data_IF_838457431501
#
_entry.id   IF_838457431501
#
_cell.length_a   1.000
_cell.length_b   1.000
_cell.length_c   1.000
_cell.angle_alpha   90.00
_cell.angle_beta   90.00
_cell.angle_gamma   90.00
#
_symmetry.space_group_name_H-M   'P 1'
#
loop_
_entity.id
_entity.type
_entity.pdbx_description
1 polymer ?
#
# COMPACT_ATOMS: atom_id res chain seq x y z
N UNK A 1 12.10 -23.05 21.89
CA UNK A 1 12.20 -22.68 21.19
C UNK A 1 12.88 -21.31 21.07
N UNK A 2 13.86 -20.82 20.91
CA UNK A 2 14.20 -19.45 21.55
C UNK A 2 14.40 -18.41 20.09
N UNK A 3 13.66 -17.40 20.61
CA UNK A 3 13.63 -16.59 19.54
C UNK A 3 14.91 -15.61 20.00
N UNK A 4 14.94 -15.07 18.94
CA UNK A 4 16.31 -13.82 18.99
C UNK A 4 15.85 -12.52 18.22
N UNK A 5 16.15 -11.14 19.09
CA UNK A 5 15.48 -10.18 18.30
C UNK A 5 17.10 -9.42 17.86
N UNK A 6 17.15 -9.33 16.48
CA UNK A 6 18.08 -8.56 16.24
C UNK A 6 17.81 -7.32 15.52
N UNK A 7 18.74 -6.04 15.77
CA UNK A 7 17.83 -4.30 15.49
C UNK A 7 18.92 -4.77 13.96
N UNK A 8 18.20 -4.02 13.32
CA UNK A 8 18.78 -3.97 11.82
C UNK A 8 19.41 -2.41 11.80
N UNK A 9 20.30 -2.41 11.78
CA UNK A 9 21.40 -0.43 11.09
C UNK A 9 21.48 -0.57 9.47
N UNK A 10 20.53 -0.11 8.90
CA UNK A 10 21.14 -0.01 7.65
C UNK A 10 21.77 1.19 7.62
N UNK A 11 22.75 1.20 6.58
CA UNK A 11 23.56 2.16 5.84
C UNK A 11 22.81 3.05 5.06
N UNK A 12 23.56 4.26 4.64
CA UNK A 12 22.20 5.27 3.86
C UNK A 12 22.25 4.93 2.86
N UNK A 13 22.87 4.24 2.00
CA UNK A 13 22.40 3.19 0.64
C UNK A 13 20.92 2.62 0.88
N UNK A 14 20.71 1.86 2.06
CA UNK A 14 20.23 0.75 2.58
C UNK A 14 18.80 1.76 2.74
N UNK A 15 19.03 2.91 3.63
CA UNK A 15 17.88 3.76 3.97
C UNK A 15 17.47 4.50 2.85
N UNK A 16 17.76 4.92 2.25
CA UNK A 16 17.35 5.11 0.97
C UNK A 16 16.27 4.23 0.27
N UNK A 17 17.33 3.48 -0.18
CA UNK A 17 16.24 1.97 -0.78
C UNK A 17 14.97 2.16 0.01
N UNK A 18 15.18 2.02 1.17
CA UNK A 18 13.65 1.39 1.88
C UNK A 18 12.82 2.79 1.76
N UNK A 19 13.13 3.82 2.03
CA UNK A 19 12.43 4.95 1.86
C UNK A 19 12.09 5.33 0.23
N UNK A 20 12.88 4.47 -0.91
CA UNK A 20 12.20 4.93 -2.58
C UNK A 20 11.08 3.73 -2.30
N UNK A 21 11.14 2.71 -1.82
CA UNK A 21 10.21 1.77 -1.60
C UNK A 21 8.77 1.78 -0.57
N UNK A 22 9.00 2.32 0.35
CA UNK A 22 8.14 3.41 0.79
C UNK A 22 7.06 4.22 -0.06
N UNK A 23 7.85 5.31 -0.50
CA UNK A 23 7.62 6.46 -1.63
C UNK A 23 6.62 5.79 -2.85
N UNK A 24 6.82 4.62 -3.15
CA UNK A 24 6.81 4.15 -4.35
C UNK A 24 5.16 3.20 -4.26
N UNK A 25 5.13 2.98 -2.66
CA UNK A 25 4.15 2.27 -2.63
C UNK A 25 3.12 2.65 -1.95
N UNK A 26 3.15 3.99 -1.55
CA UNK A 26 2.74 5.13 -1.26
C UNK A 26 1.77 5.60 -2.52
N UNK A 27 2.87 5.83 -3.18
CA UNK A 27 2.24 6.44 -4.94
C UNK A 27 1.04 5.30 -5.21
N UNK A 28 1.19 4.15 -5.33
CA UNK A 28 0.63 3.41 -5.56
C UNK A 28 -0.83 3.42 -4.83
N UNK A 29 -0.77 3.40 -3.57
CA UNK A 29 -1.14 3.43 -2.75
C UNK A 29 -2.51 4.40 -3.10
N UNK A 30 -2.14 5.34 -3.49
CA UNK A 30 -2.64 6.76 -3.79
C UNK A 30 -3.82 6.75 -4.99
N UNK A 31 -3.16 6.26 -6.30
CA UNK A 31 -3.29 5.72 -7.34
C UNK A 31 -5.22 4.70 -7.13
N UNK A 32 -4.40 3.71 -6.47
CA UNK A 32 -6.22 2.62 -5.79
C UNK A 32 -7.19 3.90 -5.07
N UNK A 33 -6.76 4.58 -4.26
CA UNK A 33 -7.70 4.90 -3.53
C UNK A 33 -8.27 6.32 -4.38
N UNK A 34 -7.70 6.78 -5.52
CA UNK A 34 -8.50 7.94 -6.44
C UNK A 34 -9.23 7.54 -7.19
N UNK A 35 -9.27 5.77 -7.71
CA UNK A 35 -10.06 5.24 -8.41
C UNK A 35 -11.13 4.19 -7.31
N UNK A 36 -10.69 3.85 -6.22
CA UNK A 36 -11.82 3.42 -5.63
C UNK A 36 -12.73 4.43 -4.24
N UNK A 37 -12.53 5.68 -4.55
CA UNK A 37 -13.63 6.83 -4.54
C UNK A 37 -14.30 7.09 -5.58
N UNK A 38 -13.88 6.05 -6.71
CA UNK A 38 -15.31 6.46 -7.98
C UNK A 38 -16.15 5.03 -7.78
N UNK A 39 -15.53 4.22 -7.85
CA UNK A 39 -16.09 2.49 -7.60
C UNK A 39 -15.62 1.63 -6.74
N UNK A 40 -15.99 0.60 -5.99
CA UNK A 40 -15.67 -0.43 -5.13
C UNK A 40 -14.34 -1.28 -5.73
N UNK A 41 -13.42 -1.13 -5.60
CA UNK A 41 -12.58 -2.51 -5.81
C UNK A 41 -11.97 -3.21 -4.97
N UNK A 42 -12.49 -4.49 -5.60
CA UNK A 42 -11.37 -5.61 -5.13
C UNK A 42 -9.68 -5.55 -5.06
N UNK A 43 -9.42 -7.05 -4.40
CA UNK A 43 -8.01 -6.71 -4.56
C UNK A 43 -7.06 -7.40 -6.43
N UNK A 44 -8.28 -7.94 -6.86
CA UNK A 44 -8.25 -8.49 -8.69
C UNK A 44 -8.13 -6.97 -9.36
N UNK A 45 -9.13 -6.37 -9.06
CA UNK A 45 -9.12 -5.26 -9.71
C UNK A 45 -8.08 -4.05 -9.81
N UNK A 46 -7.46 -4.32 -8.79
CA UNK A 46 -6.24 -3.41 -8.31
C UNK A 46 -4.92 -3.69 -8.62
N UNK A 47 -5.01 -5.29 -8.82
CA UNK A 47 -3.84 -5.76 -9.74
C UNK A 47 -4.46 -5.47 -10.85
N UNK A 48 -4.99 -5.79 -11.30
CA UNK A 48 -5.18 -5.22 -12.90
C UNK A 48 -4.69 -4.01 -13.14
N UNK A 49 -5.26 -2.79 -12.33
CA UNK A 49 -4.56 -1.71 -12.44
C UNK A 49 -3.23 -1.36 -12.12
N UNK A 50 -2.88 -2.17 -11.53
CA UNK A 50 -1.60 -2.43 -10.94
C UNK A 50 -0.65 -2.84 -12.42
N UNK A 51 -0.93 -3.88 -13.08
CA UNK A 51 -0.52 -4.05 -14.65
C UNK A 51 -0.71 -3.20 -15.74
N UNK A 52 -1.46 -2.51 -15.47
CA UNK A 52 -2.01 -1.12 -16.36
C UNK A 52 -0.63 -0.44 -16.20
N UNK A 53 -0.54 0.23 -14.89
CA UNK A 53 0.58 1.48 -14.49
C UNK A 53 1.71 0.77 -14.68
N UNK A 54 2.16 -0.42 -14.37
CA UNK A 54 3.75 -0.97 -14.60
C UNK A 54 3.86 -0.78 -16.17
N UNK A 55 2.83 -1.00 -17.30
CA UNK A 55 2.69 -0.42 -18.59
C UNK A 55 3.57 0.62 -19.00
N UNK A 56 2.22 1.91 -18.66
CA UNK A 56 2.57 3.27 -18.71
C UNK A 56 3.95 3.75 -17.73
N UNK A 57 3.79 3.37 -16.03
CA UNK A 57 4.88 4.02 -15.77
C UNK A 57 6.56 2.77 -15.21
N UNK A 58 6.74 2.59 -16.52
CA UNK A 58 7.78 1.33 -16.79
C UNK A 58 9.04 1.39 -15.73
N UNK A 59 9.14 2.37 -14.78
CA UNK A 59 10.01 2.95 -13.80
C UNK A 59 9.60 1.70 -12.46
N UNK A 60 8.41 1.26 -12.26
CA UNK A 60 7.68 0.39 -11.43
C UNK A 60 8.39 -0.83 -11.29
N UNK A 61 9.08 -1.39 -13.20
CA UNK A 61 9.18 -2.74 -12.97
C UNK A 61 10.58 -2.35 -12.16
N UNK A 62 11.57 -1.79 -11.96
CA UNK A 62 12.69 -1.64 -11.10
C UNK A 62 12.35 -1.97 -9.42
N UNK A 63 11.02 -2.45 -9.49
CA UNK A 63 10.73 -2.69 -8.06
C UNK A 63 9.66 -4.07 -7.88
N UNK A 64 10.32 -4.88 -6.89
CA UNK A 64 10.02 -5.78 -6.31
C UNK A 64 7.98 -6.20 -6.21
N UNK A 65 8.06 -7.17 -7.41
CA UNK A 65 5.87 -7.34 -7.59
C UNK A 65 5.02 -7.48 -6.57
N UNK A 66 5.66 -8.15 -5.72
CA UNK A 66 5.12 -8.63 -4.32
C UNK A 66 4.65 -7.65 -3.83
N UNK A 67 5.79 -6.95 -3.41
CA UNK A 67 6.05 -5.37 -2.35
C UNK A 67 4.74 -4.71 -3.02
N UNK A 68 4.22 -4.06 -4.23
CA UNK A 68 3.58 -3.89 -4.48
C UNK A 68 2.44 -4.27 -4.90
N UNK A 69 2.18 -5.42 -5.14
CA UNK A 69 1.22 -6.11 -4.44
C UNK A 69 0.44 -6.69 -3.38
N UNK A 70 1.12 -6.40 -2.29
CA UNK A 70 0.70 -5.78 -1.14
C UNK A 70 -0.03 -4.59 -1.02
N UNK A 71 0.11 -3.70 -1.63
CA UNK A 71 -0.34 -2.45 -1.52
C UNK A 71 -2.39 -2.70 -1.51
N UNK A 72 -2.29 -3.63 -2.68
CA UNK A 72 -3.57 -3.90 -2.87
C UNK A 72 -4.17 -4.68 -1.74
N UNK A 73 -3.48 -5.40 -1.03
CA UNK A 73 -3.81 -6.49 -0.03
C UNK A 73 -4.39 -5.51 1.15
N UNK A 74 -3.49 -4.60 1.31
CA UNK A 74 -3.69 -3.61 2.35
C UNK A 74 -4.81 -3.31 2.37
N UNK A 75 -5.25 -2.45 1.02
CA UNK A 75 -6.16 -1.42 0.82
C UNK A 75 -7.35 -2.18 0.86
N UNK A 76 -7.75 -3.14 0.41
CA UNK A 76 -8.74 -4.08 0.82
C UNK A 76 -9.39 -4.48 1.89
N UNK A 77 -8.02 -4.67 2.82
CA UNK A 77 -8.27 -5.18 4.11
C UNK A 77 -8.75 -3.97 4.89
N UNK A 78 -8.52 -2.85 4.22
CA UNK A 78 -8.96 -1.35 4.95
C UNK A 78 -10.73 -1.39 4.44
N UNK A 79 -10.43 -1.07 3.50
CA UNK A 79 -12.08 -1.24 3.00
C UNK A 79 -13.05 -2.01 3.59
N UNK A 80 -12.53 -3.71 3.94
CA UNK A 80 -13.53 -4.24 4.20
C UNK A 80 -13.49 -3.87 5.93
N UNK A 81 -12.76 -3.44 6.72
CA UNK A 81 -12.39 -2.81 8.31
C UNK A 81 -13.75 -1.93 8.09
N UNK A 82 -13.67 -0.80 7.28
CA UNK A 82 -14.50 0.49 7.52
C UNK A 82 -15.88 -0.49 6.81
N UNK A 83 -15.98 -1.02 5.98
CA UNK A 83 -17.71 -1.48 6.06
C UNK A 83 -18.10 -2.66 7.49
N UNK A 84 -17.04 -3.30 7.79
CA UNK A 84 -17.70 -3.96 9.02
C UNK A 84 -17.72 -2.92 9.87
N UNK A 85 -17.05 -1.50 10.39
CA UNK A 85 -17.08 -1.16 11.32
C UNK A 85 -18.57 -0.08 11.46
N UNK A 86 -18.74 0.12 9.92
CA UNK A 86 -20.11 1.12 9.71
C UNK A 86 -20.94 0.04 9.50
N UNK A 87 -21.29 -1.31 9.88
CA UNK A 87 -22.13 -2.25 10.10
C UNK A 87 -22.63 -2.27 11.54
N UNK A 88 -21.44 -2.36 12.19
CA UNK A 88 -21.64 -2.29 13.95
C UNK A 88 -22.50 -0.93 14.18
N UNK A 89 -22.35 0.02 13.21
CA UNK A 89 -23.28 1.47 13.76
C UNK A 89 -22.58 2.36 14.12
N UNK A 90 -21.09 2.16 13.82
CA UNK A 90 -19.70 3.41 13.46
C UNK A 90 -20.16 4.49 12.67
N UNK A 91 -19.60 5.59 13.14
CA UNK A 91 -19.77 6.59 11.89
C UNK A 91 -18.02 6.14 11.59
N UNK A 92 -17.87 5.77 10.31
CA UNK A 92 -16.96 5.47 9.32
C UNK A 92 -16.61 6.67 8.56
N UNK A 93 -15.26 7.07 7.88
CA UNK A 93 -15.23 7.94 7.04
C UNK A 93 -15.06 7.27 5.69
N UNK A 94 -14.57 8.04 4.49
CA UNK A 94 -13.68 7.47 3.13
C UNK A 94 -12.45 6.91 3.37
N UNK A 95 -11.71 5.89 2.21
CA UNK A 95 -10.45 5.93 2.46
C UNK A 95 -9.89 7.42 1.80
N UNK A 96 -8.87 7.73 2.29
CA UNK A 96 -8.14 8.90 2.02
C UNK A 96 -6.53 9.08 1.66
N UNK A 97 -6.25 9.94 0.80
CA UNK A 97 -4.87 9.70 0.59
C UNK A 97 -4.29 9.92 1.30
N UNK A 98 -3.04 9.41 1.42
CA UNK A 98 -1.21 8.79 2.47
C UNK A 98 -0.59 9.99 1.96
N UNK A 99 -0.57 10.86 3.23
CA UNK A 99 0.40 12.01 2.97
C UNK A 99 1.65 11.82 3.20
N UNK A 100 2.87 12.82 3.03
CA UNK A 100 4.18 12.63 3.03
C UNK A 100 4.42 11.75 4.44
N UNK A 101 5.27 11.25 5.16
CA UNK A 101 5.36 9.72 6.38
C UNK A 101 3.85 9.25 7.04
N UNK A 102 3.06 9.36 6.73
CA UNK A 102 1.94 8.45 6.98
C UNK A 102 1.98 7.08 6.31
N UNK A 103 2.48 7.15 5.37
CA UNK A 103 2.72 5.84 4.49
C UNK A 103 3.68 4.84 5.29
N UNK A 104 3.47 3.86 6.79
CA UNK A 104 4.49 3.39 7.57
C UNK A 104 3.69 1.47 7.85
N UNK A 105 4.75 1.38 6.41
CA UNK A 105 4.45 -0.46 6.04
C UNK A 105 5.54 -1.25 6.95
N UNK A 106 6.85 -0.34 6.99
CA UNK A 106 7.71 -1.19 8.38
C UNK A 106 7.29 -1.28 9.02
N UNK A 107 6.55 -2.35 9.96
CA UNK A 107 6.41 -2.78 11.54
C UNK A 107 7.56 -3.35 12.41
#
# INVERSE_FOLDING_TARGET
MRNYKFRLYPNLEQEHKLQNNLNVCKWIYNKFVEQAQKSFLTRNDMNYILTELKQSESWLYNYHSKMLQMVSTQLEGAEKSLIEQSKKGHKTGQLRFARYNEFRTFT
#
